data_IF_565978800286
#
_entry.id   IF_565978800286
#
_cell.length_a   1.000
_cell.length_b   1.000
_cell.length_c   1.000
_cell.angle_alpha   90.00
_cell.angle_beta   90.00
_cell.angle_gamma   90.00
#
_symmetry.space_group_name_H-M   'P 1'
#
loop_
_entity.id
_entity.type
_entity.pdbx_description
1 polymer ?
#
# COMPACT_ATOMS: atom_id res chain seq x y z
N UNK A 1 -27.55 13.08 18.69
CA UNK A 1 -26.72 13.73 18.65
C UNK A 1 -26.76 13.46 16.86
N UNK A 2 -26.08 14.02 16.45
CA UNK A 2 -26.10 14.41 14.65
C UNK A 2 -24.58 13.43 14.28
N UNK A 3 -25.34 12.87 13.06
CA UNK A 3 -23.52 12.29 13.00
C UNK A 3 -23.78 12.97 11.54
N UNK A 4 -22.59 12.08 10.82
CA UNK A 4 -22.16 12.93 9.31
C UNK A 4 -22.68 11.61 8.41
N UNK A 5 -22.78 10.06 9.39
CA UNK A 5 -23.02 8.89 8.52
C UNK A 5 -23.63 8.37 9.57
N UNK A 6 -25.17 7.45 8.80
CA UNK A 6 -25.25 6.20 10.07
C UNK A 6 -25.13 4.87 8.91
N UNK A 7 -24.38 3.97 9.15
CA UNK A 7 -24.51 2.68 8.80
C UNK A 7 -25.51 1.85 9.39
N UNK A 8 -26.79 1.74 8.87
CA UNK A 8 -27.70 0.93 9.79
C UNK A 8 -27.37 -0.73 9.33
N UNK A 9 -28.10 -1.78 10.28
CA UNK A 9 -27.73 -3.50 10.04
C UNK A 9 -26.87 -3.63 10.15
N UNK A 10 -25.85 -3.03 10.73
CA UNK A 10 -24.44 -3.78 10.23
C UNK A 10 -24.26 -5.31 11.26
N UNK A 11 -23.61 -6.46 10.70
CA UNK A 11 -22.95 -6.85 11.42
C UNK A 11 -21.36 -6.84 11.58
N UNK A 12 -20.46 -6.58 12.55
CA UNK A 12 -19.36 -6.29 13.19
C UNK A 12 -18.33 -7.87 12.53
N UNK A 13 -17.88 -7.95 12.38
CA UNK A 13 -16.55 -9.02 12.03
C UNK A 13 -16.48 -9.78 13.39
N UNK A 14 -16.22 -8.97 14.60
CA UNK A 14 -15.86 -9.61 15.48
C UNK A 14 -17.39 -9.77 16.70
N UNK A 15 -18.43 -9.85 16.47
CA UNK A 15 -19.93 -9.92 16.51
C UNK A 15 -19.87 -11.86 16.66
N UNK A 16 -20.13 -11.95 18.07
CA UNK A 16 -20.57 -13.61 18.55
C UNK A 16 -22.32 -14.00 17.06
N UNK A 17 -21.60 -15.37 16.80
CA UNK A 17 -22.93 -15.43 15.82
C UNK A 17 -24.44 -15.23 15.99
N UNK A 18 -24.85 -15.10 17.38
CA UNK A 18 -26.41 -15.00 17.69
C UNK A 18 -26.53 -13.45 18.04
N UNK A 19 -25.80 -12.46 17.96
CA UNK A 19 -26.18 -10.88 18.16
C UNK A 19 -26.23 -10.37 17.12
N UNK A 20 -27.16 -9.90 17.23
CA UNK A 20 -27.79 -9.20 16.23
C UNK A 20 -27.31 -7.90 15.71
N UNK A 21 -27.57 -7.38 14.77
CA UNK A 21 -26.99 -6.37 13.82
C UNK A 21 -27.19 -4.60 14.58
N UNK A 22 -26.41 -4.41 14.05
CA UNK A 22 -25.72 -2.79 15.06
C UNK A 22 -25.83 -1.70 13.99
N UNK A 23 -26.13 -0.33 14.36
CA UNK A 23 -26.11 0.75 13.38
C UNK A 23 -24.68 1.20 14.22
N UNK A 24 -24.14 1.36 13.04
CA UNK A 24 -23.06 2.26 13.30
C UNK A 24 -22.86 4.22 12.96
N UNK A 25 -22.51 4.94 14.21
CA UNK A 25 -22.42 6.17 13.69
C UNK A 25 -21.12 6.72 13.46
N UNK A 26 -20.67 7.57 12.40
CA UNK A 26 -19.64 8.47 11.96
C UNK A 26 -19.80 9.70 12.41
N UNK A 27 -18.99 10.62 13.08
CA UNK A 27 -18.51 12.13 13.11
C UNK A 27 -17.36 12.26 12.78
N UNK A 28 -17.36 13.52 12.41
CA UNK A 28 -16.02 14.18 12.00
C UNK A 28 -14.96 12.95 11.73
N UNK A 29 -15.30 11.96 10.80
CA UNK A 29 -14.63 11.08 10.55
C UNK A 29 -14.55 9.97 11.07
N UNK A 30 -14.82 9.96 12.21
CA UNK A 30 -14.69 8.58 13.39
C UNK A 30 -15.84 8.57 13.48
N UNK A 31 -15.72 7.09 14.29
CA UNK A 31 -17.12 6.06 14.86
C UNK A 31 -17.56 6.64 16.43
N UNK A 32 -18.72 7.34 16.31
CA UNK A 32 -18.90 7.67 17.34
C UNK A 32 -19.79 7.27 18.22
N UNK A 33 -20.58 5.96 17.53
CA UNK A 33 -21.13 5.28 18.36
C UNK A 33 -21.55 4.20 17.94
N UNK A 34 -21.63 2.63 18.39
CA UNK A 34 -22.45 1.70 17.93
C UNK A 34 -23.48 1.08 18.58
N UNK A 35 -24.57 1.10 18.16
CA UNK A 35 -25.75 0.31 18.89
C UNK A 35 -26.68 -0.29 18.68
N UNK A 36 -27.32 -0.94 18.79
CA UNK A 36 -29.19 -1.16 18.29
C UNK A 36 -29.96 0.19 17.68
N UNK A 37 -30.20 0.45 16.89
CA UNK A 37 -31.37 1.44 16.34
C UNK A 37 -30.45 2.63 17.09
N UNK A 38 -29.42 3.35 16.50
CA UNK A 38 -28.87 4.52 16.87
C UNK A 38 -29.93 5.45 16.37
N UNK A 39 -30.66 6.74 17.56
CA UNK A 39 -31.06 7.88 17.14
C UNK A 39 -30.51 9.01 16.87
N UNK A 40 -30.88 10.02 16.36
CA UNK A 40 -30.18 11.36 16.03
C UNK A 40 -30.83 11.02 14.76
N UNK A 41 -30.17 12.55 13.78
CA UNK A 41 -29.96 12.81 12.85
C UNK A 41 -28.84 12.26 11.96
N UNK A 42 -28.63 12.12 10.76
CA UNK A 42 -27.54 11.67 9.85
C UNK A 42 -27.71 12.39 8.62
N UNK A 43 -26.54 13.13 8.18
CA UNK A 43 -26.25 13.42 6.92
C UNK A 43 -26.81 12.79 5.61
N UNK A 44 -26.02 11.12 5.94
CA UNK A 44 -26.36 10.40 5.02
C UNK A 44 -26.70 8.99 5.64
N UNK A 45 -27.34 8.24 4.94
CA UNK A 45 -27.90 6.96 5.62
C UNK A 45 -27.78 5.93 4.38
N UNK A 46 -26.56 4.74 5.24
CA UNK A 46 -26.34 3.38 4.74
C UNK A 46 -27.00 2.14 4.88
N UNK A 47 -28.16 1.45 4.49
CA UNK A 47 -28.08 -0.05 4.64
C UNK A 47 -27.26 -1.06 4.78
N UNK A 48 -26.89 -1.27 5.77
CA UNK A 48 -26.39 -2.67 5.53
C UNK A 48 -27.24 -3.86 4.85
N UNK A 49 -28.04 -3.87 5.50
CA UNK A 49 -28.44 -5.51 5.25
C UNK A 49 -27.97 -6.58 6.04
N UNK A 50 -27.81 -6.76 7.24
CA UNK A 50 -27.06 -7.59 7.81
C UNK A 50 -25.64 -8.33 7.51
N UNK A 51 -24.92 -7.06 6.80
CA UNK A 51 -23.73 -7.66 5.51
C UNK A 51 -23.10 -7.05 6.98
N UNK A 52 -21.57 -7.96 6.51
CA UNK A 52 -20.47 -8.36 7.43
C UNK A 52 -19.79 -6.61 7.43
N UNK A 53 -19.39 -5.97 8.44
CA UNK A 53 -18.59 -4.70 8.76
C UNK A 53 -17.16 -5.26 9.11
N UNK A 54 -16.38 -4.77 8.80
CA UNK A 54 -14.89 -4.80 9.25
C UNK A 54 -14.14 -3.51 9.56
N UNK A 55 -12.87 -3.60 9.97
CA UNK A 55 -11.90 -2.97 9.89
C UNK A 55 -11.06 -3.20 8.17
N UNK A 56 -10.97 -1.74 7.85
CA UNK A 56 -10.18 -1.47 6.48
C UNK A 56 -9.15 -2.28 6.22
N UNK A 57 -8.79 -2.56 5.06
CA UNK A 57 -7.70 -3.92 5.24
C UNK A 57 -6.24 -2.97 5.23
N UNK A 58 -5.35 -4.00 5.11
CA UNK A 58 -3.73 -3.13 5.34
C UNK A 58 -2.57 -4.29 4.60
N UNK A 59 -2.40 -3.39 3.85
CA UNK A 59 -2.07 -3.95 2.81
C UNK A 59 -0.31 -3.92 2.86
N UNK A 60 0.63 -4.69 3.35
CA UNK A 60 1.86 -4.65 4.25
C UNK A 60 2.99 -4.59 3.22
N UNK A 61 3.02 -5.18 2.21
CA UNK A 61 3.90 -5.68 1.53
C UNK A 61 3.37 -5.50 0.08
N UNK A 62 3.60 -4.52 -0.67
CA UNK A 62 3.56 -4.39 -1.93
C UNK A 62 4.78 -3.71 -2.38
N UNK A 63 5.24 -3.53 -3.68
CA UNK A 63 6.16 -3.08 -4.51
C UNK A 63 5.45 -2.04 -6.24
N UNK A 64 5.08 -0.72 -5.60
CA UNK A 64 4.50 0.20 -6.41
C UNK A 64 5.48 0.50 -7.63
N UNK A 65 6.61 0.62 -7.42
CA UNK A 65 7.44 1.26 -8.20
C UNK A 65 7.53 0.03 -9.27
N UNK A 66 6.89 -1.28 -9.09
CA UNK A 66 7.27 -2.38 -10.02
C UNK A 66 6.03 -2.55 -10.37
N UNK A 67 5.19 -2.43 -9.86
CA UNK A 67 3.87 -2.39 -10.65
C UNK A 67 3.59 -3.09 -11.97
N UNK A 68 2.45 -4.06 -12.59
CA UNK A 68 2.54 -3.68 -14.17
C UNK A 68 3.52 -3.87 -15.42
N UNK A 69 4.57 -4.20 -14.79
CA UNK A 69 5.55 -4.66 -15.66
C UNK A 69 5.86 -5.23 -16.32
N UNK A 70 5.01 -6.56 -16.07
CA UNK A 70 4.90 -7.65 -16.86
C UNK A 70 5.25 -8.06 -18.21
N UNK A 71 4.30 -7.22 -18.89
CA UNK A 71 4.77 -6.95 -19.75
C UNK A 71 5.79 -6.47 -20.88
N UNK A 72 6.56 -6.05 -19.82
CA UNK A 72 8.20 -5.34 -20.44
C UNK A 72 9.83 -6.58 -19.73
N UNK A 73 8.95 -7.44 -19.35
CA UNK A 73 9.93 -8.76 -18.56
C UNK A 73 9.86 -10.06 -19.70
N UNK A 74 10.93 -9.99 -20.13
CA UNK A 74 10.97 -11.90 -20.90
C UNK A 74 10.21 -12.45 -19.80
N UNK A 75 9.30 -13.47 -20.13
CA UNK A 75 8.94 -14.11 -19.28
C UNK A 75 8.81 -15.68 -19.90
N UNK A 76 9.98 -16.39 -19.40
CA UNK A 76 9.67 -17.79 -19.95
C UNK A 76 9.06 -18.37 -18.20
N UNK A 77 8.36 -19.88 -18.58
CA UNK A 77 7.58 -20.16 -18.02
C UNK A 77 8.51 -20.85 -16.46
N UNK A 78 9.56 -20.69 -16.17
CA UNK A 78 10.22 -21.12 -14.40
C UNK A 78 9.97 -20.18 -13.74
N UNK A 79 9.62 -21.04 -13.16
CA UNK A 79 9.22 -19.89 -11.56
C UNK A 79 10.40 -20.25 -10.51
N UNK A 80 11.20 -19.15 -10.76
CA UNK A 80 12.36 -19.10 -9.51
C UNK A 80 12.56 -17.90 -8.99
N UNK A 81 12.24 -17.53 -7.84
CA UNK A 81 12.48 -16.19 -7.53
C UNK A 81 12.87 -15.04 -8.12
N UNK A 82 14.58 -15.39 -8.06
CA UNK A 82 15.96 -15.31 -8.39
C UNK A 82 15.75 -14.58 -9.89
N UNK A 83 15.10 -15.11 -10.86
CA UNK A 83 14.81 -14.98 -12.35
C UNK A 83 13.96 -13.62 -12.25
N UNK A 84 13.11 -13.69 -11.50
CA UNK A 84 11.81 -12.36 -11.42
C UNK A 84 12.58 -11.38 -11.11
N UNK A 85 13.61 -11.00 -10.12
CA UNK A 85 14.34 -10.18 -9.82
C UNK A 85 15.59 -9.82 -10.84
N UNK A 86 16.26 -10.66 -11.90
CA UNK A 86 17.00 -10.31 -12.62
C UNK A 86 16.25 -9.66 -13.72
N UNK A 87 14.85 -10.34 -14.12
CA UNK A 87 14.03 -9.50 -14.94
C UNK A 87 13.92 -8.01 -14.59
N UNK A 88 13.64 -7.80 -13.42
CA UNK A 88 13.49 -6.68 -12.89
C UNK A 88 14.67 -5.52 -13.32
N UNK A 89 15.52 -6.20 -12.57
CA UNK A 89 16.34 -5.65 -12.80
C UNK A 89 17.28 -5.14 -14.55
N UNK A 90 16.97 -6.16 -15.25
CA UNK A 90 17.03 -5.89 -16.72
C UNK A 90 16.39 -4.50 -17.30
N UNK A 91 15.21 -4.15 -16.49
CA UNK A 91 14.61 -3.30 -17.11
C UNK A 91 14.11 -1.86 -16.71
N UNK A 92 14.67 -2.01 -15.07
CA UNK A 92 14.60 -0.80 -14.31
C UNK A 92 15.03 0.49 -14.49
N UNK A 93 16.37 0.35 -15.39
CA UNK A 93 16.95 1.43 -16.17
C UNK A 93 15.48 2.39 -16.71
N UNK A 94 14.71 1.78 -17.36
CA UNK A 94 13.87 2.31 -18.08
C UNK A 94 12.73 2.85 -17.63
N UNK A 95 12.84 2.94 -16.22
CA UNK A 95 11.61 3.45 -15.60
C UNK A 95 11.75 5.17 -15.18
N UNK A 96 10.90 5.64 -15.68
CA UNK A 96 10.93 7.21 -15.60
C UNK A 96 9.35 7.98 -14.25
N UNK A 97 9.65 8.75 -13.95
CA UNK A 97 8.73 9.15 -12.93
C UNK A 97 7.32 9.33 -13.18
N UNK A 98 6.94 9.48 -14.24
CA UNK A 98 5.43 9.61 -15.13
C UNK A 98 5.28 8.36 -15.03
N UNK A 99 5.93 7.28 -15.45
CA UNK A 99 5.41 5.74 -15.64
C UNK A 99 5.22 5.46 -14.40
N UNK A 100 6.53 5.15 -13.60
CA UNK A 100 6.10 4.64 -12.36
C UNK A 100 4.36 5.10 -11.80
N UNK A 101 4.25 6.46 -11.71
CA UNK A 101 3.10 7.06 -11.11
C UNK A 101 2.12 6.43 -12.00
N UNK A 102 1.94 6.26 -13.05
CA UNK A 102 0.52 6.16 -13.88
C UNK A 102 0.45 4.38 -13.45
N UNK A 103 1.10 3.72 -13.18
CA UNK A 103 0.98 2.16 -12.75
C UNK A 103 0.35 2.08 -11.71
N UNK A 104 1.75 2.78 -10.48
CA UNK A 104 1.02 2.96 -9.31
C UNK A 104 -0.32 3.37 -8.99
N UNK A 105 -0.66 4.35 -9.56
CA UNK A 105 -2.34 4.98 -9.30
C UNK A 105 -3.18 3.64 -9.75
N UNK A 106 -2.83 2.94 -11.03
CA UNK A 106 -3.69 1.68 -11.23
C UNK A 106 -3.97 0.78 -10.40
N UNK A 107 -2.69 0.51 -9.38
CA UNK A 107 -2.66 -0.66 -8.51
C UNK A 107 -2.94 0.08 -7.11
N UNK A 108 -3.15 1.06 -6.83
CA UNK A 108 -3.44 1.58 -5.89
C UNK A 108 -5.05 1.61 -5.75
N UNK A 109 -5.77 2.08 -6.91
CA UNK A 109 -6.53 2.60 -7.21
C UNK A 109 -8.02 0.86 -6.94
N UNK A 110 -7.82 -0.12 -7.33
CA UNK A 110 -7.73 -1.78 -7.05
C UNK A 110 -7.57 -1.90 -5.41
N UNK A 111 -6.00 -1.48 -5.19
CA UNK A 111 -6.30 -2.11 -3.84
C UNK A 111 -7.63 -0.73 -3.05
N UNK A 112 -7.77 0.21 -2.98
CA UNK A 112 -8.63 0.72 -2.37
C UNK A 112 -10.49 0.12 -2.87
N UNK A 113 -10.53 -0.37 -4.32
CA UNK A 113 -11.34 -0.98 -4.87
C UNK A 113 -11.72 -2.59 -4.17
N UNK A 114 -10.55 -3.11 -3.44
CA UNK A 114 -10.91 -4.22 -2.77
C UNK A 114 -11.05 -4.32 -1.29
N UNK A 115 -10.99 -2.81 -0.66
CA UNK A 115 -11.06 -1.95 0.75
C UNK A 115 -10.10 -2.24 1.61
N UNK A 116 -9.04 -1.70 0.73
CA UNK A 116 -7.02 -1.37 1.64
C UNK A 116 -7.44 0.00 2.08
N UNK A 117 -6.89 0.21 3.26
CA UNK A 117 -7.54 1.94 3.63
C UNK A 117 -6.29 1.95 4.47
N UNK A 118 -4.57 1.29 4.36
CA UNK A 118 -3.61 1.19 4.80
C UNK A 118 -2.70 0.42 3.31
N UNK A 119 -1.60 0.96 3.48
CA UNK A 119 -0.79 0.09 2.58
C UNK A 119 0.79 0.33 2.76
N UNK A 120 1.63 -0.24 2.82
CA UNK A 120 3.20 -0.09 3.21
C UNK A 120 3.67 -0.24 1.85
N UNK A 121 4.35 0.39 0.59
CA UNK A 121 4.80 -0.09 -0.26
C UNK A 121 6.52 -0.11 -0.17
N UNK A 122 7.26 -0.72 -0.65
CA UNK A 122 8.40 -1.46 -1.02
C UNK A 122 9.01 -0.60 -1.93
N UNK A 123 9.96 0.09 -1.96
CA UNK A 123 10.49 1.41 -2.91
C UNK A 123 11.99 1.09 -3.14
N UNK A 124 12.40 0.24 -4.93
CA UNK A 124 13.97 -0.37 -4.59
C UNK A 124 14.61 1.50 -5.15
N UNK A 125 15.82 1.35 -4.19
CA UNK A 125 16.81 2.53 -4.83
C UNK A 125 18.21 1.56 -4.97
N UNK A 126 18.82 2.26 -6.15
CA UNK A 126 20.33 2.30 -6.59
C UNK A 126 20.10 2.72 -7.32
N UNK A 127 22.30 2.88 -8.08
CA UNK A 127 22.47 3.76 -8.87
C UNK A 127 21.50 3.00 -10.49
N UNK A 128 21.00 2.09 -10.92
CA UNK A 128 20.04 2.54 -12.34
C UNK A 128 18.90 2.42 -12.33
N UNK A 129 18.01 2.38 -11.16
CA UNK A 129 16.85 3.23 -10.99
C UNK A 129 16.98 4.45 -10.20
N UNK A 130 17.73 5.16 -9.62
CA UNK A 130 17.75 6.27 -8.88
C UNK A 130 16.90 6.39 -7.82
N UNK A 131 16.13 7.65 -7.71
CA UNK A 131 15.03 7.90 -6.83
C UNK A 131 13.95 7.84 -7.89
N UNK A 132 13.86 7.74 -9.42
CA UNK A 132 12.55 7.98 -9.69
C UNK A 132 11.35 6.88 -9.80
N UNK A 133 11.59 5.56 -8.71
CA UNK A 133 10.47 4.76 -8.24
C UNK A 133 9.74 5.36 -7.49
N UNK A 134 10.82 6.21 -6.37
CA UNK A 134 10.50 6.84 -5.02
C UNK A 134 9.52 7.86 -5.16
N UNK A 135 9.88 8.83 -6.40
CA UNK A 135 9.47 10.28 -6.59
C UNK A 135 8.11 9.76 -7.15
N UNK A 136 8.12 9.20 -8.29
CA UNK A 136 6.96 8.51 -8.53
C UNK A 136 5.84 7.85 -7.82
N UNK A 137 5.80 7.56 -7.00
CA UNK A 137 5.04 6.66 -5.88
C UNK A 137 4.82 8.02 -4.87
N UNK A 138 5.71 8.85 -4.17
CA UNK A 138 5.66 9.87 -3.56
C UNK A 138 4.63 10.60 -4.28
N UNK A 139 4.30 10.85 -5.46
CA UNK A 139 3.16 11.93 -6.28
C UNK A 139 2.01 11.66 -5.78
N UNK A 140 1.49 10.14 -5.25
CA UNK A 140 0.68 9.56 -4.99
C UNK A 140 0.06 9.86 -3.30
N UNK A 141 1.22 10.22 -2.84
CA UNK A 141 0.29 10.45 -1.08
C UNK A 141 -0.49 11.00 -1.02
N UNK A 142 -0.55 12.29 -1.55
CA UNK A 142 -1.71 13.50 -1.60
C UNK A 142 -2.97 13.52 -2.59
N UNK A 143 -2.45 12.64 -3.56
CA UNK A 143 -4.06 12.51 -4.64
C UNK A 143 -4.91 11.18 -3.81
N UNK A 144 -3.90 10.05 -2.81
CA UNK A 144 -4.72 9.04 -2.23
C UNK A 144 -5.34 9.30 -0.96
N UNK A 145 -4.70 10.58 -0.20
CA UNK A 145 -4.96 10.10 1.44
C UNK A 145 -6.24 10.80 1.72
N UNK A 146 -6.98 10.55 0.79
CA UNK A 146 -8.88 10.54 0.98
C UNK A 146 -9.55 9.07 1.24
N UNK A 147 -8.67 8.14 0.61
CA UNK A 147 -8.92 6.57 0.49
C UNK A 147 -7.95 5.65 1.19
N UNK A 148 -6.57 5.92 1.22
CA UNK A 148 -5.98 5.11 1.71
C UNK A 148 -4.62 6.12 2.16
N UNK A 149 -4.29 5.38 3.66
CA UNK A 149 -3.05 6.08 4.05
C UNK A 149 -1.87 4.93 3.33
N UNK A 150 -0.61 6.04 2.68
CA UNK A 150 0.09 4.90 2.20
C UNK A 150 1.87 5.65 2.65
N UNK A 151 2.66 4.58 3.15
CA UNK A 151 3.79 4.34 4.05
C UNK A 151 4.61 4.10 2.98
N UNK A 152 5.75 4.72 2.62
CA UNK A 152 6.91 4.03 2.12
C UNK A 152 8.28 3.84 2.51
N UNK A 153 8.25 2.50 2.28
CA UNK A 153 9.42 1.51 2.68
C UNK A 153 10.79 1.76 1.44
N UNK A 154 11.75 2.36 2.08
CA UNK A 154 13.06 2.36 0.98
C UNK A 154 13.96 1.01 1.26
N UNK A 155 14.09 0.71 0.11
CA UNK A 155 15.19 -0.50 -0.26
C UNK A 155 16.45 -0.79 -1.08
N UNK A 156 17.01 -1.55 -0.82
CA UNK A 156 18.12 -1.77 -1.50
C UNK A 156 17.87 -3.47 -2.10
N UNK A 157 17.20 -3.47 -3.52
CA UNK A 157 16.66 -5.08 -3.57
C UNK A 157 17.60 -5.83 -3.89
N UNK A 158 18.97 -4.98 -4.42
CA UNK A 158 20.21 -6.10 -5.02
C UNK A 158 20.78 -5.81 -4.22
N UNK A 159 20.56 -4.92 -2.97
CA UNK A 159 21.61 -5.22 -1.39
C UNK A 159 22.44 -4.01 -1.40
N UNK A 160 22.95 -3.69 -0.29
CA UNK A 160 23.72 -2.14 -0.42
C UNK A 160 25.34 -2.54 -1.07
N UNK A 161 25.76 -3.47 -0.94
CA UNK A 161 26.86 -3.18 -1.00
C UNK A 161 27.65 -3.81 -2.72
N UNK A 162 26.81 -4.48 -3.34
CA UNK A 162 26.92 -5.07 -4.40
C UNK A 162 26.22 -3.58 -6.01
N UNK A 163 26.27 -2.85 -5.11
CA UNK A 163 25.76 -1.56 -5.75
C UNK A 163 26.71 -0.24 -5.14
N UNK A 164 27.74 0.11 -5.49
CA UNK A 164 28.24 1.51 -5.09
C UNK A 164 27.39 2.66 -4.87
N UNK A 165 27.12 3.50 -4.06
CA UNK A 165 26.28 4.31 -4.46
C UNK A 165 24.88 3.83 -3.77
N UNK A 166 24.38 3.03 -3.61
CA UNK A 166 23.44 2.62 -3.21
C UNK A 166 22.90 2.96 -1.62
N UNK A 167 23.49 3.40 -0.88
CA UNK A 167 23.37 3.66 0.41
C UNK A 167 23.07 5.53 0.61
N UNK A 168 24.16 6.27 -0.16
CA UNK A 168 23.95 7.64 -0.59
C UNK A 168 22.16 7.64 -0.77
N UNK A 169 21.62 6.55 -2.03
CA UNK A 169 20.26 6.58 -2.00
C UNK A 169 19.27 6.58 -1.27
N UNK A 170 19.53 6.01 -0.47
CA UNK A 170 19.07 5.26 0.74
C UNK A 170 18.97 6.44 1.74
N UNK A 171 19.95 7.18 2.09
CA UNK A 171 19.93 8.31 2.92
C UNK A 171 19.30 9.20 2.29
N UNK A 172 19.16 9.51 0.75
CA UNK A 172 18.13 10.81 -0.01
C UNK A 172 16.89 10.18 0.34
N UNK A 173 16.57 9.10 0.26
CA UNK A 173 15.08 8.74 0.21
C UNK A 173 14.84 8.65 2.01
N UNK A 174 14.77 8.80 2.83
CA UNK A 174 15.01 8.96 4.18
C UNK A 174 14.66 10.38 4.62
N UNK A 175 15.64 11.16 4.03
CA UNK A 175 15.71 12.94 3.88
C UNK A 175 14.47 13.26 2.93
N UNK A 176 13.83 12.27 1.94
CA UNK A 176 13.32 12.93 1.18
C UNK A 176 11.67 12.46 1.93
N UNK A 177 11.24 12.01 2.93
CA UNK A 177 10.41 11.66 3.71
C UNK A 177 10.02 10.21 3.93
N UNK A 178 11.05 9.34 3.38
CA UNK A 178 10.34 7.96 3.74
C UNK A 178 10.50 7.32 5.44
N UNK A 179 9.47 7.16 5.69
CA UNK A 179 10.10 6.60 7.63
C UNK A 179 10.50 5.27 8.03
N UNK A 180 10.30 4.56 6.78
CA UNK A 180 11.11 2.79 6.77
C UNK A 180 12.14 2.21 5.79
N UNK A 181 13.03 1.41 6.63
CA UNK A 181 13.96 1.23 5.91
C UNK A 181 13.83 -0.55 5.64
N UNK A 182 13.98 -0.77 4.54
CA UNK A 182 13.66 -2.54 4.23
C UNK A 182 15.37 -2.75 3.85
N UNK A 183 15.59 -4.04 3.75
CA UNK A 183 16.57 -4.43 3.40
C UNK A 183 16.34 -5.84 2.81
N UNK A 184 17.04 -6.38 1.74
CA UNK A 184 17.17 -7.70 0.90
C UNK A 184 18.10 -8.76 2.38
N UNK A 185 18.14 -9.41 2.76
CA UNK A 185 19.44 -10.25 3.77
C UNK A 185 20.02 -11.07 2.57
N UNK A 186 19.72 -11.94 1.83
CA UNK A 186 19.90 -12.87 1.15
C UNK A 186 20.61 -12.26 0.35
N UNK A 187 20.60 -11.13 -0.10
CA UNK A 187 21.67 -10.29 -0.63
C UNK A 187 23.11 -9.45 -0.16
N UNK A 188 22.72 -9.75 1.01
CA UNK A 188 24.06 -8.74 2.21
C UNK A 188 25.11 -9.88 2.05
N UNK A 189 25.25 -10.57 1.42
CA UNK A 189 26.31 -11.45 0.86
C UNK A 189 26.32 -12.81 1.71
N UNK A 190 27.19 -14.22 1.38
CA UNK A 190 27.39 -15.06 2.28
C UNK A 190 28.51 -14.57 3.18
N UNK A 191 28.95 -13.50 3.72
CA UNK A 191 30.07 -13.12 4.82
C UNK A 191 29.72 -13.57 6.09
N UNK A 192 28.45 -14.70 6.32
CA UNK A 192 28.53 -14.98 7.81
C UNK A 192 28.24 -16.72 7.25
N UNK A 193 28.66 -17.44 7.00
CA UNK A 193 29.27 -18.71 7.11
C UNK A 193 30.83 -19.02 7.03
#
# INVERSE_FOLDING_TARGET
MDFDLVLRDARLADAKPDQPATDIGVKDGRIAAIAPQLGGSAKEQVQGGGRLVCAGFVETHIHLDKSCILARCDCETKRFPHLAMERVSAVKHTFTVEDVTARAAGTIEKCIGHGATRMRTHVEVDPRVGLRGLEGVKALIDRYRWAIDLEICVMPQEGLLNNPGTDELMVAGLKGGCRVVGAAPYKIGRAHV
#
